data_IF_114728131800
#
_entry.id   IF_114728131800
#
_cell.length_a   1.000
_cell.length_b   1.000
_cell.length_c   1.000
_cell.angle_alpha   90.00
_cell.angle_beta   90.00
_cell.angle_gamma   90.00
#
_symmetry.space_group_name_H-M   'P 1'
#
loop_
_entity.id
_entity.type
_entity.pdbx_description
1 polymer ?
#
# COMPACT_ATOMS: atom_id res chain seq x y z
N UNK A 1 12.71 9.88 -3.19
CA UNK A 1 11.74 8.74 -3.38
C UNK A 1 11.05 7.33 -3.81
N UNK A 2 10.15 6.83 -3.26
CA UNK A 2 10.06 5.56 -3.28
C UNK A 2 8.91 5.23 -4.48
N UNK A 3 8.84 4.86 -5.63
CA UNK A 3 7.06 4.67 -6.53
C UNK A 3 6.47 3.63 -5.55
N UNK A 4 5.52 4.21 -5.09
CA UNK A 4 4.48 3.11 -4.19
C UNK A 4 3.39 2.87 -4.93
N UNK A 5 3.33 3.46 -6.30
CA UNK A 5 1.60 3.80 -6.89
C UNK A 5 1.22 2.39 -7.08
N UNK A 6 1.91 1.53 -7.41
CA UNK A 6 1.07 0.06 -7.78
C UNK A 6 0.97 -0.88 -6.39
N UNK A 7 1.45 -0.19 -5.09
CA UNK A 7 0.85 -0.69 -4.31
C UNK A 7 1.46 -1.94 -3.40
N UNK A 8 1.57 -2.72 -2.07
CA UNK A 8 2.36 -3.25 -1.62
C UNK A 8 2.45 -3.04 0.28
N UNK A 9 3.12 -4.31 0.21
CA UNK A 9 3.41 -3.87 2.08
C UNK A 9 4.52 -3.01 2.37
N UNK A 10 4.31 -2.21 3.02
CA UNK A 10 5.03 -0.66 3.56
C UNK A 10 5.87 -1.49 5.08
N UNK A 11 7.10 -1.73 4.42
CA UNK A 11 8.07 -2.27 5.58
C UNK A 11 8.73 -1.08 6.26
N UNK A 12 8.68 -0.71 7.01
CA UNK A 12 8.99 0.90 8.08
C UNK A 12 10.42 0.02 8.82
N UNK A 13 10.88 1.99 9.50
CA UNK A 13 11.78 1.28 10.56
C UNK A 13 10.28 0.86 12.01
N UNK A 14 11.57 0.37 12.50
CA UNK A 14 11.38 -0.36 13.91
C UNK A 14 10.72 0.70 14.79
N UNK A 15 9.75 1.30 14.73
CA UNK A 15 9.61 2.65 15.74
C UNK A 15 8.05 2.94 16.41
N UNK A 16 8.00 3.42 17.39
CA UNK A 16 6.56 4.34 17.07
C UNK A 16 6.63 5.75 16.69
N UNK A 17 7.89 6.30 16.14
CA UNK A 17 7.86 7.42 15.72
C UNK A 17 8.07 7.45 14.43
N UNK A 18 8.38 6.49 13.41
CA UNK A 18 9.10 6.18 12.04
C UNK A 18 7.30 6.46 11.17
N UNK A 19 6.92 7.69 11.02
CA UNK A 19 6.25 8.22 10.16
C UNK A 19 6.72 8.38 8.58
N UNK A 20 6.52 7.72 7.50
CA UNK A 20 6.92 7.99 6.31
C UNK A 20 5.85 8.56 5.43
N UNK A 21 6.78 9.73 5.30
CA UNK A 21 5.66 10.51 4.41
C UNK A 21 5.74 10.41 3.22
N UNK A 22 4.37 10.30 2.98
CA UNK A 22 3.62 10.21 1.56
C UNK A 22 3.41 11.84 0.36
N UNK A 23 4.01 11.71 -0.35
CA UNK A 23 4.03 12.91 -1.13
C UNK A 23 3.51 12.17 -2.78
N UNK A 24 2.40 13.67 -3.07
CA UNK A 24 1.79 14.00 -4.38
C UNK A 24 2.43 14.47 -5.08
N UNK A 25 2.30 14.14 -6.66
CA UNK A 25 2.46 15.26 -7.89
C UNK A 25 0.90 16.04 -7.89
N UNK A 26 1.50 17.62 -7.98
CA UNK A 26 -0.05 18.38 -8.12
C UNK A 26 0.53 19.00 -9.61
N UNK A 27 1.15 18.65 -10.46
CA UNK A 27 1.53 19.59 -11.79
C UNK A 27 2.77 20.33 -11.36
N UNK A 28 3.25 20.69 -12.75
CA UNK A 28 4.41 21.62 -12.68
C UNK A 28 5.58 21.09 -11.58
N UNK A 29 6.23 19.99 -11.49
CA UNK A 29 7.14 19.62 -10.67
C UNK A 29 6.94 19.39 -9.41
N UNK A 30 5.76 20.19 -8.85
CA UNK A 30 5.53 20.24 -7.05
C UNK A 30 4.88 19.11 -7.11
N UNK A 31 5.29 18.93 -5.47
CA UNK A 31 5.29 17.36 -5.09
C UNK A 31 4.65 18.10 -3.86
N UNK A 32 3.89 17.14 -2.74
CA UNK A 32 2.96 17.84 -1.61
C UNK A 32 2.91 16.37 -0.76
N UNK A 33 3.17 16.90 0.71
CA UNK A 33 2.67 15.67 1.43
C UNK A 33 1.43 15.36 1.55
N UNK A 34 0.83 14.62 1.49
CA UNK A 34 -0.20 14.48 1.81
C UNK A 34 -0.93 13.44 2.78
N UNK A 35 0.34 13.11 3.60
CA UNK A 35 0.15 12.42 4.48
C UNK A 35 0.98 11.48 4.89
N UNK A 36 0.80 10.90 6.29
CA UNK A 36 1.96 9.99 7.00
C UNK A 36 1.66 8.73 7.10
N UNK A 37 2.42 7.78 6.83
CA UNK A 37 2.20 6.05 6.38
C UNK A 37 3.18 5.36 7.83
N UNK A 38 2.83 4.48 8.73
CA UNK A 38 3.58 3.47 9.13
C UNK A 38 3.73 1.88 8.47
N UNK A 39 4.94 1.38 9.07
CA UNK A 39 5.22 0.12 8.70
C UNK A 39 4.58 -0.48 9.23
N UNK A 40 4.19 -1.63 8.31
CA UNK A 40 3.17 -2.50 8.40
C UNK A 40 1.57 -2.07 7.86
N UNK A 41 1.36 -1.05 7.67
CA UNK A 41 0.47 -0.49 6.49
C UNK A 41 0.34 -1.33 5.56
N UNK A 42 -0.73 -1.31 4.34
CA UNK A 42 -0.65 -1.93 3.01
C UNK A 42 -0.95 -0.62 2.03
N UNK A 43 -0.23 0.14 1.07
CA UNK A 43 -0.42 0.64 -0.01
C UNK A 43 -1.51 -0.41 -1.02
N UNK A 44 -2.96 -0.08 -1.46
CA UNK A 44 -3.88 -0.97 -2.50
C UNK A 44 -3.37 0.11 -3.91
N UNK A 45 -3.06 -0.40 -4.91
CA UNK A 45 -3.32 0.49 -6.13
C UNK A 45 -4.73 0.90 -6.65
N UNK A 46 -4.25 1.78 -7.18
CA UNK A 46 -5.71 2.32 -7.60
C UNK A 46 -6.88 1.87 -8.30
N UNK A 47 -6.51 0.61 -8.85
CA UNK A 47 -7.35 0.12 -9.71
C UNK A 47 -8.28 -1.09 -8.69
N UNK A 48 -7.20 -1.29 -7.78
CA UNK A 48 -7.56 -2.55 -6.61
C UNK A 48 -8.40 -2.09 -5.69
N UNK A 49 -8.32 -0.58 -5.65
CA UNK A 49 -8.70 0.14 -4.92
C UNK A 49 -10.39 0.49 -4.91
N UNK A 50 -10.48 0.82 -6.66
CA UNK A 50 -11.59 1.64 -6.97
C UNK A 50 -12.84 0.22 -7.68
N UNK A 51 -12.55 -1.21 -7.16
CA UNK A 51 -12.88 -2.11 -7.65
C UNK A 51 -13.72 -3.21 -6.02
N UNK A 52 -12.68 -2.70 -4.73
CA UNK A 52 -13.21 -3.63 -3.80
C UNK A 52 -12.98 -1.96 -2.41
N UNK A 53 -13.17 -1.04 -3.41
CA UNK A 53 -13.51 0.17 -2.02
C UNK A 53 -14.29 -0.03 -0.54
N UNK A 54 -15.66 -0.79 -0.71
CA UNK A 54 -16.54 -0.94 0.10
C UNK A 54 -15.92 -1.86 1.12
N UNK A 55 -15.76 -3.01 0.51
CA UNK A 55 -14.67 -3.83 1.52
C UNK A 55 -13.50 -3.42 1.65
N UNK A 56 -12.49 -2.95 1.88
CA UNK A 56 -11.15 -2.31 1.94
C UNK A 56 -11.76 -1.10 3.26
N UNK A 57 -13.01 -0.17 2.96
CA UNK A 57 -13.60 0.47 4.16
C UNK A 57 -13.61 -0.24 4.71
N UNK A 58 -14.09 -1.77 4.85
CA UNK A 58 -14.83 -2.52 6.11
C UNK A 58 -13.70 -2.72 6.98
N UNK A 59 -12.56 -3.74 6.29
CA UNK A 59 -11.69 -4.26 7.24
C UNK A 59 -10.77 -3.22 7.41
N UNK A 60 -10.43 -1.48 7.10
CA UNK A 60 -10.44 -0.74 7.77
C UNK A 60 -10.34 -0.23 9.19
N UNK A 61 -11.64 -0.86 9.63
CA UNK A 61 -12.33 -0.35 10.91
C UNK A 61 -11.52 -1.31 11.82
N UNK A 62 -10.56 -2.61 11.56
CA UNK A 62 -9.92 -3.08 12.42
C UNK A 62 -9.00 -2.22 13.72
N UNK A 63 -8.96 -2.67 14.56
CA UNK A 63 -8.44 -2.21 15.79
C UNK A 63 -7.75 -3.57 16.23
N UNK A 64 -6.65 -2.93 17.19
CA UNK A 64 -6.20 -4.27 18.20
C UNK A 64 -4.65 -3.93 18.70
N UNK A 65 -4.57 -5.72 19.42
CA UNK A 65 -3.06 -5.38 19.61
C UNK A 65 -1.83 -4.95 18.61
N UNK A 66 -0.64 -4.45 19.18
CA UNK A 66 0.20 -4.19 18.09
C UNK A 66 0.23 -5.74 17.36
N UNK A 67 0.53 -5.92 15.96
CA UNK A 67 0.88 -7.09 15.44
C UNK A 67 2.14 -7.53 15.78
N UNK A 68 2.34 -8.87 15.82
CA UNK A 68 3.56 -9.19 16.08
C UNK A 68 4.33 -9.04 14.34
N UNK A 69 5.52 -8.91 14.33
CA UNK A 69 5.82 -8.71 13.08
C UNK A 69 5.65 -9.77 12.13
N UNK A 70 5.04 -8.91 11.50
CA UNK A 70 4.46 -9.06 10.03
C UNK A 70 5.47 -10.92 9.07
N UNK A 71 5.18 -11.79 9.32
CA UNK A 71 6.26 -12.57 9.13
C UNK A 71 5.61 -12.83 7.50
N UNK A 72 6.47 -12.30 6.83
CA UNK A 72 6.40 -11.94 5.44
C UNK A 72 7.10 -13.71 4.85
N UNK A 73 5.96 -14.68 4.63
CA UNK A 73 6.29 -15.88 4.07
C UNK A 73 6.19 -15.50 2.77
N UNK A 74 7.07 -15.99 1.86
CA UNK A 74 7.80 -15.53 0.57
C UNK A 74 6.53 -15.70 -0.13
N UNK A 75 5.23 -14.81 -0.56
CA UNK A 75 4.36 -14.80 -1.55
C UNK A 75 5.07 -14.54 -2.68
N UNK A 76 4.75 -14.97 -3.80
CA UNK A 76 5.60 -14.68 -5.07
C UNK A 76 4.95 -13.46 -5.52
N UNK A 77 4.23 -13.34 -5.46
CA UNK A 77 3.15 -12.27 -5.61
C UNK A 77 3.27 -10.91 -5.01
N UNK A 78 3.75 -11.22 -3.69
CA UNK A 78 4.31 -10.30 -2.96
C UNK A 78 4.87 -8.86 -3.29
N UNK A 79 3.92 -7.74 -3.15
CA UNK A 79 4.96 -6.19 -3.41
C UNK A 79 5.02 -6.03 -2.26
N UNK A 80 6.19 -5.99 -2.05
CA UNK A 80 6.98 -4.98 -0.45
C UNK A 80 7.97 -3.45 -0.86
N UNK A 81 7.13 -2.79 -0.30
CA UNK A 81 8.03 -1.40 -0.51
C UNK A 81 8.85 -1.07 0.90
N UNK A 82 10.09 -1.90 0.63
CA UNK A 82 11.58 -1.52 1.95
C UNK A 82 11.50 0.08 2.25
N UNK A 83 11.26 0.78 3.08
CA UNK A 83 11.31 1.99 3.66
C UNK A 83 12.90 2.28 4.11
N UNK A 84 13.36 0.98 4.91
CA UNK A 84 13.95 1.27 6.00
C UNK A 84 15.31 2.02 5.47
N UNK A 85 15.50 2.00 4.18
CA UNK A 85 17.10 2.69 3.22
C UNK A 85 16.64 3.70 2.81
N UNK A 86 15.40 4.55 3.07
CA UNK A 86 15.20 5.86 2.31
C UNK A 86 15.70 7.04 3.35
N UNK A 87 16.65 8.16 2.81
CA UNK A 87 17.24 9.21 3.39
C UNK A 87 16.32 9.89 4.01
N UNK A 88 16.70 10.96 5.19
CA UNK A 88 16.05 11.74 5.71
C UNK A 88 15.29 12.37 4.75
N UNK A 89 13.99 12.56 5.07
CA UNK A 89 12.56 13.22 4.69
C UNK A 89 12.39 12.54 3.14
N UNK A 90 13.35 11.11 2.91
CA UNK A 90 12.74 10.33 1.79
C UNK A 90 11.04 9.77 2.24
N UNK A 91 10.22 9.89 1.31
CA UNK A 91 8.96 8.92 1.60
C UNK A 91 8.85 8.16 0.03
N UNK A 92 7.31 8.01 0.12
CA UNK A 92 6.58 7.24 -1.19
C UNK A 92 5.85 8.37 -1.91
N UNK A 93 6.02 8.05 -3.16
CA UNK A 93 5.61 8.61 -3.90
C UNK A 93 4.37 8.13 -4.00
N UNK A 94 3.00 8.45 -3.78
CA UNK A 94 1.28 7.71 -4.18
C UNK A 94 0.48 8.92 -5.07
N UNK A 95 -0.21 8.70 -5.42
CA UNK A 95 -1.21 9.54 -6.35
C UNK A 95 -2.78 9.06 -5.65
N UNK A 96 -3.44 8.25 -6.07
CA UNK A 96 -5.13 7.49 -4.91
C UNK A 96 -5.27 6.50 -4.27
N UNK A 97 -3.91 6.11 -4.13
CA UNK A 97 -4.51 4.83 -3.54
C UNK A 97 -4.86 4.39 -2.08
N UNK A 98 -5.29 3.31 -1.52
CA UNK A 98 -5.70 3.27 -0.65
C UNK A 98 -4.94 3.03 0.37
N UNK A 99 -5.20 3.63 1.50
CA UNK A 99 -3.88 2.75 2.89
C UNK A 99 -4.67 2.11 3.60
N UNK A 100 -4.32 0.77 3.52
CA UNK A 100 -4.73 -0.01 4.69
C UNK A 100 -4.15 -0.03 6.11
N UNK A 101 -4.78 0.05 7.27
CA UNK A 101 -4.09 0.32 8.63
C UNK A 101 -3.27 -1.24 9.01
N UNK A 102 -2.43 -1.00 9.92
CA UNK A 102 -1.73 -2.24 10.29
C UNK A 102 -2.11 -3.59 10.64
N UNK A 103 -3.25 -3.08 11.80
CA UNK A 103 -4.21 -4.14 12.20
C UNK A 103 -4.65 -4.83 11.04
N UNK A 104 -5.78 -4.35 9.74
CA UNK A 104 -6.33 -5.04 8.93
C UNK A 104 -5.40 -5.58 8.23
N UNK A 105 -4.28 -5.10 7.89
CA UNK A 105 -3.29 -5.70 6.85
C UNK A 105 -2.21 -7.01 7.43
N UNK A 106 -2.48 -7.16 9.02
CA UNK A 106 -1.67 -8.27 9.85
C UNK A 106 -2.32 -9.35 9.57
N UNK A 107 -4.08 -8.85 9.66
CA UNK A 107 -5.32 -10.17 9.84
C UNK A 107 -5.32 -10.56 8.50
N UNK A 108 -5.29 -9.89 6.97
CA UNK A 108 -5.81 -9.92 5.95
C UNK A 108 -4.43 -9.90 4.65
N UNK A 109 -3.71 -10.13 5.22
CA UNK A 109 -2.36 -9.45 4.21
C UNK A 109 -2.51 -10.57 2.74
N UNK A 110 -2.49 -12.18 2.89
CA UNK A 110 -2.83 -12.29 1.87
C UNK A 110 -3.56 -12.76 0.70
N UNK A 111 -5.47 -11.70 1.68
CA UNK A 111 -6.16 -10.99 0.37
C UNK A 111 -6.06 -10.17 -0.15
N UNK A 112 -5.34 -8.96 0.68
CA UNK A 112 -4.72 -7.90 0.41
C UNK A 112 -3.57 -7.61 -0.62
N UNK A 113 -2.49 -9.05 -0.69
CA UNK A 113 -1.90 -9.10 -1.98
C UNK A 113 -2.23 -9.38 -3.57
N UNK A 114 -3.31 -10.76 -2.48
CA UNK A 114 -4.13 -11.56 -4.20
C UNK A 114 -5.19 -10.03 -4.93
N UNK A 115 -6.01 -9.42 -4.13
CA UNK A 115 -6.68 -8.29 -5.13
C UNK A 115 -5.74 -7.35 -5.78
N UNK A 116 -4.77 -7.02 -4.85
CA UNK A 116 -3.75 -6.58 -5.48
C UNK A 116 -3.13 -6.55 -6.79
N UNK A 117 -3.31 -8.00 -6.76
CA UNK A 117 -2.06 -8.29 -7.76
C UNK A 117 -3.33 -8.60 -9.15
N UNK A 118 -4.50 -9.03 -8.67
CA UNK A 118 -5.67 -9.57 -9.83
C UNK A 118 -6.42 -8.24 -10.20
N UNK A 119 -5.79 -6.90 -9.83
CA UNK A 119 -6.98 -5.93 -10.29
C UNK A 119 -6.84 -5.24 -11.63
N UNK A 120 -5.57 -5.95 -12.22
CA UNK A 120 -5.44 -5.60 -13.89
C UNK A 120 -6.18 -6.84 -15.04
N UNK A 121 -6.16 -8.07 -13.77
CA UNK A 121 -6.48 -9.24 -15.22
C UNK A 121 -7.59 -9.21 -15.68
N UNK A 122 -8.51 -8.34 -14.59
CA UNK A 122 -10.00 -8.33 -15.28
C UNK A 122 -10.37 -7.39 -16.58
N UNK A 123 -8.93 -5.79 -17.32
CA UNK A 123 -9.04 -5.44 -18.48
C UNK A 123 -8.47 -6.40 -19.53
N UNK A 124 -8.01 -7.51 -19.33
CA UNK A 124 -7.12 -8.01 -20.66
C UNK A 124 -8.42 -8.90 -21.20
N UNK A 125 -9.64 -9.10 -20.52
CA UNK A 125 -10.82 -9.81 -20.99
C UNK A 125 -11.54 -9.23 -22.37
N UNK A 126 -11.46 -7.98 -22.26
CA UNK A 126 -11.48 -7.04 -22.97
C UNK A 126 -11.76 -6.37 -23.99
N UNK A 127 -10.37 -6.61 -24.97
CA UNK A 127 -9.07 -5.75 -25.83
C UNK A 127 -8.85 -6.58 -26.92
N UNK A 128 -9.63 -8.04 -26.81
CA UNK A 128 -8.61 -8.97 -28.18
C UNK A 128 -10.26 -9.40 -28.57
N UNK A 129 -11.09 -8.34 -29.03
CA UNK A 129 -11.95 -8.31 -30.74
C UNK A 129 -11.63 -7.40 -31.42
N UNK A 130 -11.02 -7.38 -32.40
CA UNK A 130 -10.83 -6.91 -33.60
C UNK A 130 -9.88 -7.95 -34.92
#
# INVERSE_FOLDING_TARGET
MLDARQGGLVVGRSGPEDDIPMYRHFGRGIFEVVGLMQGGEFIVSKLATEKHRDWLEEINQETGEWPADLSLEHSPVASIINTNLLPEWGGLWISYQFVVNRFATAKWLDELLWRNATANDNNVVGQFSR
#
